data_IF_804654402885
#
_entry.id   IF_804654402885
#
_cell.length_a   1.000
_cell.length_b   1.000
_cell.length_c   1.000
_cell.angle_alpha   90.00
_cell.angle_beta   90.00
_cell.angle_gamma   90.00
#
_symmetry.space_group_name_H-M   'P 1'
#
loop_
_entity.id
_entity.type
_entity.pdbx_description
1 polymer ?
#
# COMPACT_ATOMS: atom_id res chain seq x y z
N UNK A 1 62.40 -84.77 6.81
CA UNK A 1 64.29 -84.35 6.13
C UNK A 1 64.28 -83.05 5.71
N UNK A 2 64.85 -82.51 6.46
CA UNK A 2 66.08 -81.64 5.62
C UNK A 2 65.05 -79.90 5.85
N UNK A 3 65.24 -79.12 6.62
CA UNK A 3 66.98 -78.40 7.47
C UNK A 3 67.19 -77.51 5.93
N UNK A 4 67.78 -76.69 6.78
CA UNK A 4 68.57 -75.07 5.86
C UNK A 4 67.92 -73.71 4.96
N UNK A 5 68.37 -72.71 5.39
CA UNK A 5 69.04 -72.14 5.34
C UNK A 5 69.26 -70.60 4.93
N UNK A 6 70.01 -69.54 5.45
CA UNK A 6 70.68 -68.37 5.51
C UNK A 6 69.85 -68.04 3.89
N UNK A 7 70.03 -66.00 4.17
CA UNK A 7 71.52 -65.30 4.75
C UNK A 7 71.04 -64.22 4.55
N UNK A 8 71.38 -63.74 5.95
CA UNK A 8 71.45 -62.46 6.26
C UNK A 8 73.50 -62.55 5.96
N UNK A 9 73.86 -61.37 5.23
CA UNK A 9 74.35 -60.81 4.95
C UNK A 9 75.19 -59.99 5.96
N UNK A 10 76.17 -60.58 6.74
CA UNK A 10 77.38 -59.87 7.57
C UNK A 10 78.28 -59.43 6.68
N UNK A 11 78.87 -57.96 6.72
CA UNK A 11 80.00 -57.59 6.69
C UNK A 11 80.78 -56.91 7.32
N UNK A 12 81.92 -57.44 7.94
CA UNK A 12 82.18 -56.85 9.37
C UNK A 12 83.85 -56.30 8.60
N UNK A 13 83.76 -55.14 9.47
CA UNK A 13 84.96 -54.09 9.76
C UNK A 13 85.37 -53.66 11.35
N UNK A 14 86.38 -54.55 11.87
CA UNK A 14 87.16 -53.56 13.05
C UNK A 14 86.87 -54.47 14.42
N UNK A 15 87.68 -55.00 15.04
CA UNK A 15 87.96 -55.26 16.18
C UNK A 15 89.00 -54.57 17.06
N UNK A 16 88.52 -54.20 18.61
CA UNK A 16 89.02 -53.91 19.75
C UNK A 16 90.28 -52.74 19.69
N UNK A 17 89.41 -51.72 20.29
CA UNK A 17 90.43 -51.92 21.49
C UNK A 17 89.10 -51.29 23.00
N UNK A 18 89.74 -51.81 24.28
CA UNK A 18 88.59 -51.61 25.52
C UNK A 18 89.31 -50.55 26.04
N UNK A 19 88.46 -50.04 26.53
CA UNK A 19 88.51 -49.04 28.21
C UNK A 19 87.10 -48.76 28.60
N UNK A 20 86.71 -48.96 30.03
CA UNK A 20 86.07 -48.59 30.89
C UNK A 20 84.55 -47.88 30.58
N UNK A 21 83.84 -48.88 30.55
CA UNK A 21 82.88 -48.85 31.65
C UNK A 21 81.58 -48.26 31.43
N UNK A 22 80.48 -48.65 30.63
CA UNK A 22 79.19 -48.09 30.76
C UNK A 22 78.31 -49.04 29.37
N UNK A 23 77.34 -49.38 30.00
CA UNK A 23 76.07 -50.29 28.96
C UNK A 23 76.57 -49.29 27.15
N UNK A 24 76.76 -50.14 26.22
CA UNK A 24 77.19 -49.54 25.22
C UNK A 24 76.02 -48.79 24.49
N UNK A 25 74.82 -48.63 24.87
CA UNK A 25 73.68 -47.68 24.53
C UNK A 25 73.67 -46.42 25.09
N UNK A 26 74.65 -46.09 25.85
CA UNK A 26 75.02 -44.82 27.17
C UNK A 26 76.38 -44.16 26.24
N UNK A 27 76.83 -44.40 25.08
CA UNK A 27 78.08 -44.20 24.68
C UNK A 27 77.67 -42.28 23.99
N UNK A 28 77.74 -41.40 25.11
CA UNK A 28 77.15 -40.32 24.44
C UNK A 28 78.14 -39.22 23.51
N UNK A 29 79.29 -40.17 23.19
CA UNK A 29 80.34 -39.51 21.98
C UNK A 29 79.68 -39.55 20.46
N UNK A 30 78.81 -40.70 20.02
CA UNK A 30 77.95 -40.56 19.24
C UNK A 30 76.31 -39.74 19.11
N UNK A 31 76.31 -39.11 20.30
CA UNK A 31 74.82 -38.45 20.03
C UNK A 31 75.11 -36.91 19.51
N UNK A 32 76.19 -36.38 19.48
CA UNK A 32 75.88 -35.01 18.19
C UNK A 32 75.33 -35.38 17.07
N UNK A 33 76.07 -36.30 16.40
CA UNK A 33 75.87 -36.27 14.85
C UNK A 33 74.34 -36.84 14.98
N UNK A 34 73.69 -37.51 16.12
CA UNK A 34 71.83 -37.75 16.00
C UNK A 34 71.17 -36.32 16.38
N UNK A 35 71.91 -35.47 17.11
CA UNK A 35 71.29 -34.16 17.36
C UNK A 35 71.47 -32.96 15.80
N UNK A 36 72.72 -32.96 15.60
CA UNK A 36 72.45 -32.37 14.00
C UNK A 36 71.45 -33.01 13.01
N UNK A 37 71.62 -34.03 13.06
CA UNK A 37 70.25 -34.63 12.22
C UNK A 37 69.01 -34.61 12.42
N UNK A 38 68.73 -33.96 13.96
CA UNK A 38 67.04 -34.06 14.30
C UNK A 38 67.23 -32.73 14.28
N UNK A 39 68.27 -31.72 14.09
CA UNK A 39 67.94 -30.07 13.98
C UNK A 39 67.71 -30.23 12.96
N UNK A 40 68.35 -31.08 11.59
CA UNK A 40 67.65 -30.35 10.28
C UNK A 40 66.35 -30.98 9.77
N UNK A 41 66.18 -32.11 10.31
CA UNK A 41 64.86 -32.94 10.11
C UNK A 41 63.74 -32.17 10.61
N UNK A 42 64.02 -31.42 12.29
CA UNK A 42 63.66 -30.52 12.60
C UNK A 42 63.31 -29.26 11.85
N UNK A 43 64.48 -28.69 11.07
CA UNK A 43 64.26 -27.08 10.85
C UNK A 43 63.58 -27.26 9.22
N UNK A 44 63.97 -28.61 8.84
CA UNK A 44 62.55 -28.81 7.53
C UNK A 44 61.52 -28.99 7.94
N UNK A 45 61.20 -29.48 9.07
CA UNK A 45 59.19 -29.61 9.48
C UNK A 45 58.80 -28.66 9.40
N UNK A 46 59.90 -27.52 10.43
CA UNK A 46 59.41 -25.89 10.85
C UNK A 46 58.98 -24.78 9.68
N UNK A 47 60.15 -25.28 8.47
CA UNK A 47 59.91 -24.37 7.63
C UNK A 47 58.66 -24.60 6.21
N UNK A 48 58.34 -25.98 6.34
CA UNK A 48 56.98 -26.59 5.89
C UNK A 48 56.22 -26.28 6.75
N UNK A 49 55.74 -26.35 7.76
CA UNK A 49 55.00 -25.49 8.91
C UNK A 49 54.44 -24.17 8.73
N UNK A 50 55.67 -22.90 8.76
CA UNK A 50 55.94 -21.68 8.54
C UNK A 50 55.04 -21.49 7.10
N UNK A 51 56.01 -22.17 5.95
CA UNK A 51 55.32 -21.69 4.52
C UNK A 51 54.27 -22.36 4.08
N UNK A 52 53.65 -23.00 4.61
CA UNK A 52 52.57 -24.29 3.67
C UNK A 52 51.78 -24.58 5.03
N UNK A 53 51.74 -24.85 6.06
CA UNK A 53 50.72 -24.85 7.04
C UNK A 53 50.02 -24.01 7.33
N UNK A 54 50.68 -22.70 7.92
CA UNK A 54 50.39 -21.22 8.68
C UNK A 54 49.37 -21.11 8.01
N UNK A 55 50.09 -20.36 6.44
CA UNK A 55 49.01 -19.51 5.52
C UNK A 55 47.89 -20.66 4.72
N UNK A 56 47.52 -21.61 5.36
CA UNK A 56 46.74 -22.09 4.77
C UNK A 56 45.41 -22.09 5.69
N UNK A 57 45.91 -22.00 7.05
CA UNK A 57 44.83 -21.90 7.74
C UNK A 57 44.61 -20.09 7.71
N UNK A 58 45.88 -19.76 7.80
CA UNK A 58 45.27 -18.36 8.01
C UNK A 58 44.32 -17.43 6.79
N UNK A 59 44.40 -18.24 5.12
CA UNK A 59 43.77 -17.93 4.45
C UNK A 59 42.52 -18.30 4.47
N UNK A 60 42.11 -19.05 5.38
CA UNK A 60 40.46 -20.06 5.75
C UNK A 60 39.78 -19.26 6.03
N UNK A 61 40.56 -18.68 7.24
CA UNK A 61 40.13 -17.48 8.22
C UNK A 61 39.77 -16.21 7.64
N UNK A 62 40.93 -16.02 6.85
CA UNK A 62 40.19 -14.34 6.11
C UNK A 62 39.24 -14.59 5.36
N UNK A 63 39.46 -15.68 4.59
CA UNK A 63 37.98 -15.39 3.78
C UNK A 63 36.67 -15.77 4.37
N UNK A 64 36.65 -16.80 5.58
CA UNK A 64 35.38 -16.30 6.20
C UNK A 64 35.06 -15.20 6.95
N UNK A 65 36.09 -14.55 7.57
CA UNK A 65 36.13 -12.97 7.99
C UNK A 65 35.46 -12.23 6.87
N UNK A 66 35.87 -12.52 5.48
CA UNK A 66 36.22 -11.54 4.47
C UNK A 66 34.46 -11.50 4.32
N UNK A 67 33.83 -12.83 4.10
CA UNK A 67 32.44 -13.23 3.72
C UNK A 67 31.22 -12.75 4.96
N UNK A 68 31.99 -12.51 6.05
CA UNK A 68 30.62 -12.24 7.02
C UNK A 68 30.88 -10.49 7.33
N UNK A 69 31.79 -10.05 6.84
CA UNK A 69 31.93 -8.65 6.49
C UNK A 69 31.11 -8.39 5.30
N UNK A 70 31.13 -8.70 4.09
CA UNK A 70 30.29 -8.96 3.42
C UNK A 70 29.09 -9.36 3.60
N UNK A 71 28.87 -10.28 4.26
CA UNK A 71 27.07 -10.54 4.25
C UNK A 71 26.53 -9.54 5.39
N UNK A 72 27.24 -8.79 6.30
CA UNK A 72 26.73 -8.08 7.62
C UNK A 72 26.50 -6.70 6.57
N UNK A 73 27.39 -6.37 5.92
CA UNK A 73 27.28 -5.03 4.63
C UNK A 73 26.22 -4.74 4.13
N UNK A 74 25.69 -5.89 3.24
CA UNK A 74 24.76 -6.24 2.23
C UNK A 74 23.36 -6.46 3.38
N UNK A 75 23.42 -7.08 4.61
CA UNK A 75 22.08 -6.85 5.36
C UNK A 75 22.00 -5.48 6.14
N UNK A 76 22.98 -4.80 6.27
CA UNK A 76 22.69 -3.32 5.94
C UNK A 76 22.05 -2.60 5.26
N UNK A 77 23.16 -2.93 3.78
CA UNK A 77 22.26 -2.07 2.72
C UNK A 77 20.87 -2.62 2.18
N UNK A 78 20.47 -3.73 2.19
CA UNK A 78 19.29 -4.46 2.62
C UNK A 78 18.39 -3.77 3.39
N UNK A 79 18.71 -3.89 4.62
CA UNK A 79 17.99 -3.30 5.60
C UNK A 79 18.00 -1.73 5.88
N UNK A 80 18.60 -0.82 5.01
CA UNK A 80 18.72 0.71 4.72
C UNK A 80 17.08 0.97 3.66
N UNK A 81 17.94 0.56 2.53
CA UNK A 81 16.76 0.30 1.44
C UNK A 81 15.62 -0.10 1.52
N UNK A 82 15.15 -1.31 2.49
CA UNK A 82 14.03 -1.45 3.21
C UNK A 82 13.14 -0.26 4.05
N UNK A 83 13.95 -0.12 5.20
CA UNK A 83 13.93 1.55 5.74
C UNK A 83 13.20 2.33 4.48
N UNK A 84 13.77 2.48 3.79
CA UNK A 84 13.83 4.26 2.91
C UNK A 84 11.99 3.52 2.32
N UNK A 85 12.48 2.15 1.65
CA UNK A 85 10.83 1.87 1.05
C UNK A 85 9.55 1.91 1.90
N UNK A 86 9.99 1.82 2.98
CA UNK A 86 8.90 1.32 4.05
C UNK A 86 8.36 3.15 4.22
N UNK A 87 9.66 3.90 4.75
CA UNK A 87 9.29 5.05 4.40
C UNK A 87 8.64 5.83 3.19
N UNK A 88 8.80 5.86 2.40
CA UNK A 88 8.18 6.49 0.67
C UNK A 88 6.91 5.70 1.07
N UNK A 89 6.75 4.09 0.98
CA UNK A 89 4.96 3.76 1.28
C UNK A 89 4.39 4.18 2.06
N UNK A 90 4.99 4.75 3.23
CA UNK A 90 4.01 5.34 4.37
C UNK A 90 3.69 6.64 4.02
N UNK A 91 4.30 7.21 3.00
CA UNK A 91 4.18 8.49 2.90
C UNK A 91 2.78 8.93 1.98
N UNK A 92 3.26 7.69 0.73
CA UNK A 92 2.33 7.67 -0.38
C UNK A 92 0.75 6.94 0.66
N UNK A 93 1.08 6.35 1.46
CA UNK A 93 -0.29 5.92 1.84
C UNK A 93 -0.90 7.27 2.84
N UNK A 94 -0.50 7.89 3.06
CA UNK A 94 -1.20 9.43 3.81
C UNK A 94 -0.99 9.93 2.85
N UNK A 95 -0.79 10.73 2.27
CA UNK A 95 -1.04 11.13 0.66
C UNK A 95 -2.21 10.54 -0.38
N UNK A 96 -2.17 9.52 -0.08
CA UNK A 96 -3.61 9.00 -0.84
C UNK A 96 -4.48 8.62 -0.26
N UNK A 97 -4.17 8.65 0.98
CA UNK A 97 -5.47 9.26 1.94
C UNK A 97 -6.02 10.35 2.18
N UNK A 98 -5.18 11.27 2.35
CA UNK A 98 -5.67 12.96 2.11
C UNK A 98 -6.40 13.32 0.57
N UNK A 99 -5.75 12.71 -0.65
CA UNK A 99 -5.78 12.63 -1.72
C UNK A 99 -7.82 12.41 -1.68
N UNK A 100 -8.38 10.86 -1.12
CA UNK A 100 -9.18 10.44 -0.91
C UNK A 100 -10.58 11.35 -0.46
N UNK A 101 -9.80 11.78 0.51
CA UNK A 101 -10.87 12.76 1.56
C UNK A 101 -11.06 13.69 0.96
N UNK A 102 -9.93 14.24 0.51
CA UNK A 102 -10.48 15.89 -0.52
C UNK A 102 -11.22 15.63 -1.64
N UNK A 103 -10.73 14.40 -2.17
CA UNK A 103 -12.25 14.15 -3.29
C UNK A 103 -13.46 13.77 -3.02
N UNK A 104 -13.71 13.34 -1.65
CA UNK A 104 -14.90 12.74 -1.23
C UNK A 104 -15.65 14.08 -0.59
N UNK A 105 -14.83 15.25 -0.33
CA UNK A 105 -15.74 16.73 0.30
C UNK A 105 -15.42 17.44 -0.98
N UNK A 106 -14.98 17.45 -2.13
CA UNK A 106 -15.18 18.03 -3.42
C UNK A 106 -16.23 17.45 -4.00
N UNK A 107 -16.46 16.42 -3.53
CA UNK A 107 -17.73 15.99 -4.22
C UNK A 107 -18.79 15.80 -4.13
N UNK A 108 -18.97 15.88 -2.67
CA UNK A 108 -20.16 16.45 -1.36
C UNK A 108 -20.21 17.69 -2.24
N UNK A 109 -19.73 18.66 -1.69
CA UNK A 109 -19.92 19.89 -1.70
C UNK A 109 -20.17 20.42 -3.39
N UNK A 110 -19.58 19.66 -4.34
CA UNK A 110 -20.30 19.67 -5.94
C UNK A 110 -21.91 19.37 -5.88
N UNK A 111 -22.15 17.76 -5.53
CA UNK A 111 -23.10 17.06 -5.37
C UNK A 111 -24.38 18.23 -4.84
N UNK A 112 -24.15 18.64 -3.44
CA UNK A 112 -24.42 20.11 -2.42
C UNK A 112 -25.46 20.72 -3.85
N UNK A 113 -24.02 21.62 -4.45
CA UNK A 113 -24.01 22.79 -5.26
C UNK A 113 -25.10 22.52 -6.06
N UNK A 114 -24.99 21.45 -6.59
CA UNK A 114 -25.71 20.83 -7.96
C UNK A 114 -27.32 20.22 -7.68
N UNK A 115 -27.45 19.95 -6.48
CA UNK A 115 -28.83 19.54 -5.21
C UNK A 115 -29.76 21.15 -5.77
N UNK A 116 -28.96 22.23 -4.61
CA UNK A 116 -29.92 23.09 -4.40
C UNK A 116 -30.02 24.01 -6.09
N UNK A 117 -29.01 24.10 -6.88
CA UNK A 117 -29.11 24.73 -8.09
C UNK A 117 -30.66 23.80 -8.91
N UNK A 118 -30.63 22.87 -8.56
CA UNK A 118 -32.01 21.88 -9.47
C UNK A 118 -33.22 22.29 -8.61
N UNK A 119 -32.83 22.43 -7.11
CA UNK A 119 -34.24 23.09 -6.26
C UNK A 119 -34.60 24.33 -6.77
N UNK A 120 -34.07 24.99 -6.49
CA UNK A 120 -34.18 26.72 -7.39
C UNK A 120 -34.73 26.73 -8.33
N UNK A 121 -34.29 25.69 -9.58
CA UNK A 121 -34.82 25.79 -10.69
C UNK A 121 -36.37 25.06 -10.79
N UNK A 122 -36.73 24.05 -10.13
CA UNK A 122 -37.77 23.35 -9.87
C UNK A 122 -38.85 24.51 -8.91
N UNK A 123 -38.73 24.77 -7.70
CA UNK A 123 -39.16 26.12 -7.28
C UNK A 123 -39.74 27.17 -8.13
N UNK A 124 -38.50 27.78 -9.31
CA UNK A 124 -39.42 28.69 -9.95
C UNK A 124 -40.30 27.64 -11.44
N UNK A 125 -40.26 26.99 -11.42
CA UNK A 125 -41.37 26.09 -12.49
C UNK A 125 -42.52 26.18 -11.57
N UNK A 126 -42.00 25.52 -10.61
CA UNK A 126 -43.41 25.37 -9.56
C UNK A 126 -44.05 26.65 -9.22
N UNK A 127 -43.21 27.74 -8.93
CA UNK A 127 -44.13 28.63 -8.91
C UNK A 127 -44.76 29.71 -10.28
N UNK A 128 -43.86 29.44 -11.23
CA UNK A 128 -44.91 29.94 -12.70
C UNK A 128 -46.32 29.14 -12.81
N UNK A 129 -46.09 27.56 -12.36
CA UNK A 129 -46.77 26.75 -12.63
C UNK A 129 -48.40 26.90 -12.10
N UNK A 130 -48.22 27.69 -10.87
CA UNK A 130 -49.02 28.05 -9.53
C UNK A 130 -49.19 29.54 -9.96
N UNK A 131 -48.65 30.33 -10.62
CA UNK A 131 -49.15 31.71 -11.08
C UNK A 131 -50.21 31.82 -12.15
N UNK A 132 -49.66 30.40 -13.02
CA UNK A 132 -50.70 30.27 -14.21
C UNK A 132 -51.82 29.71 -13.90
N UNK A 133 -51.99 28.88 -12.75
CA UNK A 133 -53.42 27.52 -12.64
C UNK A 133 -54.04 28.55 -11.69
N UNK A 134 -53.75 29.63 -10.95
CA UNK A 134 -54.54 30.85 -10.08
C UNK A 134 -54.89 31.80 -11.17
N UNK A 135 -54.23 32.42 -12.21
CA UNK A 135 -54.97 33.02 -13.09
C UNK A 135 -56.46 31.97 -14.14
N UNK A 136 -56.05 30.89 -14.53
CA UNK A 136 -57.19 30.20 -15.09
C UNK A 136 -58.24 30.19 -14.45
N UNK A 137 -58.33 29.82 -12.40
CA UNK A 137 -59.10 29.60 -11.74
C UNK A 137 -59.55 30.81 -11.52
N UNK A 138 -59.38 31.99 -11.66
CA UNK A 138 -59.70 33.58 -11.71
C UNK A 138 -60.67 33.67 -12.87
N UNK A 139 -60.55 33.37 -14.13
CA UNK A 139 -60.77 33.86 -15.08
C UNK A 139 -62.18 32.91 -14.97
N UNK A 140 -62.17 31.39 -14.98
CA UNK A 140 -62.85 30.31 -14.96
C UNK A 140 -63.84 30.72 -14.02
N UNK A 141 -63.50 31.01 -12.51
CA UNK A 141 -64.18 32.12 -11.80
C UNK A 141 -65.15 33.13 -12.03
N UNK A 142 -64.38 33.81 -12.68
CA UNK A 142 -65.17 35.23 -13.68
C UNK A 142 -66.29 34.73 -14.41
N UNK A 143 -66.06 34.12 -15.08
CA UNK A 143 -66.94 33.37 -16.02
C UNK A 143 -68.35 32.82 -15.93
N UNK A 144 -67.95 31.64 -14.64
CA UNK A 144 -68.88 31.48 -13.76
C UNK A 144 -69.96 32.64 -13.39
N UNK A 145 -69.52 33.11 -12.75
CA UNK A 145 -70.22 34.56 -12.42
C UNK A 145 -71.15 35.55 -13.57
N UNK A 146 -70.54 35.34 -14.48
CA UNK A 146 -71.13 35.96 -15.52
C UNK A 146 -72.20 35.01 -16.01
N UNK A 147 -72.15 33.93 -16.24
CA UNK A 147 -73.14 33.06 -16.23
C UNK A 147 -74.30 32.78 -15.29
N UNK A 148 -74.23 32.99 -13.95
CA UNK A 148 -74.81 33.19 -12.93
C UNK A 148 -75.57 34.19 -13.22
N UNK A 149 -75.20 35.21 -13.11
CA UNK A 149 -76.01 37.19 -13.83
C UNK A 149 -77.05 36.56 -15.04
N UNK A 150 -76.47 36.45 -15.95
CA UNK A 150 -77.25 35.75 -17.06
C UNK A 150 -78.38 35.52 -16.76
N UNK A 151 -78.09 34.08 -15.75
CA UNK A 151 -79.35 33.11 -15.71
C UNK A 151 -80.35 33.52 -14.76
N UNK A 152 -79.81 34.42 -13.84
CA UNK A 152 -80.36 35.39 -12.88
C UNK A 152 -81.03 36.50 -13.61
N UNK A 153 -80.67 36.89 -14.33
CA UNK A 153 -81.55 37.60 -15.32
C UNK A 153 -82.61 37.54 -15.82
N UNK A 154 -81.98 36.32 -16.83
CA UNK A 154 -83.51 35.55 -17.90
C UNK A 154 -84.34 34.62 -16.87
N UNK A 155 -83.82 34.32 -15.92
CA UNK A 155 -85.09 34.28 -15.09
C UNK A 155 -86.14 35.10 -14.57
N UNK A 156 -85.42 36.34 -13.84
CA UNK A 156 -86.01 37.60 -13.43
C UNK A 156 -87.02 37.72 -14.46
N UNK A 157 -86.74 37.81 -15.59
CA UNK A 157 -87.68 38.63 -16.62
C UNK A 157 -88.70 37.69 -17.01
N UNK A 158 -88.12 35.95 -16.96
CA UNK A 158 -89.72 35.09 -17.00
C UNK A 158 -90.29 35.25 -15.87
N UNK A 159 -89.98 35.48 -14.40
CA UNK A 159 -91.08 36.08 -13.36
C UNK A 159 -91.56 36.94 -13.62
N UNK A 160 -91.07 38.29 -14.07
CA UNK A 160 -91.79 39.64 -14.49
C UNK A 160 -92.76 39.30 -15.72
N UNK A 161 -92.56 38.60 -16.56
CA UNK A 161 -93.66 38.15 -17.37
C UNK A 161 -94.78 37.21 -17.58
N UNK A 162 -94.42 36.46 -16.15
CA UNK A 162 -95.49 35.77 -15.86
C UNK A 162 -96.49 36.77 -14.67
N UNK A 163 -95.74 37.72 -13.95
CA UNK A 163 -96.42 38.00 -12.70
C UNK A 163 -97.55 39.25 -13.86
N UNK A 164 -97.11 39.85 -14.53
CA UNK A 164 -97.16 41.24 -15.04
C UNK A 164 -98.14 41.24 -16.11
N UNK A 165 -97.65 39.98 -17.09
CA UNK A 165 -98.42 40.15 -18.49
C UNK A 165 -97.64 41.25 -19.35
N UNK A 166 -96.29 41.78 -18.89
CA UNK A 166 -95.71 42.48 -20.02
C UNK A 166 -94.29 41.65 -19.72
N UNK A 167 -93.62 41.88 -21.45
CA UNK A 167 -92.09 41.46 -21.43
C UNK A 167 -91.71 42.45 -20.83
N UNK A 168 -91.05 42.65 -19.71
CA UNK A 168 -89.40 43.29 -19.19
C UNK A 168 -88.68 43.41 -20.41
N UNK A 169 -87.72 44.36 -20.55
CA UNK A 169 -86.95 44.52 -21.92
C UNK A 169 -85.55 44.06 -21.10
N UNK A 170 -85.14 43.47 -21.81
CA UNK A 170 -83.47 43.06 -21.22
C UNK A 170 -82.94 44.20 -20.75
N UNK A 171 -82.87 44.88 -21.57
CA UNK A 171 -81.88 46.61 -21.02
C UNK A 171 -81.97 47.11 -19.54
N UNK A 172 -84.00 46.89 -19.43
CA UNK A 172 -84.46 47.23 -17.72
C UNK A 172 -83.95 46.30 -16.71
N UNK A 173 -84.19 45.07 -17.42
CA UNK A 173 -83.55 44.05 -16.21
C UNK A 173 -82.05 44.14 -15.77
N UNK A 174 -81.68 44.00 -16.61
CA UNK A 174 -80.00 44.73 -16.86
C UNK A 174 -79.28 45.48 -16.00
N UNK A 175 -80.25 47.33 -16.08
CA UNK A 175 -80.41 48.07 -15.51
C UNK A 175 -80.44 48.34 -13.83
N UNK A 176 -81.57 47.05 -13.69
CA UNK A 176 -82.10 47.11 -12.66
C UNK A 176 -81.05 46.36 -11.46
N UNK A 177 -80.52 45.35 -12.44
CA UNK A 177 -79.39 44.36 -11.69
C UNK A 177 -78.07 45.31 -11.50
N UNK A 178 -77.53 46.08 -12.10
CA UNK A 178 -75.99 47.08 -12.13
C UNK A 178 -76.38 48.10 -10.81
N UNK A 179 -78.00 48.47 -10.74
CA UNK A 179 -78.10 49.59 -9.97
C UNK A 179 -77.78 48.80 -8.65
N UNK A 180 -78.10 47.87 -8.66
CA UNK A 180 -78.08 46.83 -6.67
C UNK A 180 -76.88 46.10 -6.54
N UNK A 181 -75.78 45.80 -7.80
CA UNK A 181 -74.59 45.53 -7.28
C UNK A 181 -73.70 46.56 -7.20
#
# INVERSE_FOLDING_TARGET
MSALLLTAAAAAAGAADSGSGGLPQFDLAKWPGQMVWMLIVFGVMLFLFAKVFVPRVGGTIAAREDRIAGDVGDARRLKEQADEQAKAAASEMTQARASAQKLAQDAKTKAHADAAAKEALEEARLAETFAKAESRIGEAREQAMSHVREIAADTAQAIVAHLTGREASSDEVKAALAAKA
#
